data_IF_715464098710
#
_entry.id   IF_715464098710
#
_cell.length_a   1.000
_cell.length_b   1.000
_cell.length_c   1.000
_cell.angle_alpha   90.00
_cell.angle_beta   90.00
_cell.angle_gamma   90.00
#
_symmetry.space_group_name_H-M   'P 1'
#
loop_
_entity.id
_entity.type
_entity.pdbx_description
1 polymer ?
#
# COMPACT_ATOMS: atom_id res chain seq x y z
N UNK A 1 19.93 16.11 -23.75
CA UNK A 1 18.21 16.61 -23.62
C UNK A 1 18.23 17.37 -22.32
N UNK A 2 18.29 18.41 -23.08
CA UNK A 2 17.63 19.69 -22.14
C UNK A 2 16.64 19.95 -21.07
N UNK A 3 16.94 19.91 -19.97
CA UNK A 3 16.05 19.75 -18.54
C UNK A 3 14.99 21.16 -18.97
N UNK A 4 14.00 20.83 -18.36
CA UNK A 4 13.31 22.45 -18.40
C UNK A 4 13.47 23.42 -16.79
N UNK A 5 13.58 24.41 -17.09
CA UNK A 5 14.15 25.63 -16.29
C UNK A 5 12.93 24.87 -15.11
N UNK A 6 13.12 25.68 -13.83
CA UNK A 6 12.05 25.23 -12.44
C UNK A 6 10.74 26.26 -13.34
N UNK A 7 10.86 27.42 -13.74
CA UNK A 7 9.80 27.95 -14.41
C UNK A 7 8.98 27.85 -15.24
N UNK A 8 9.46 26.73 -16.41
CA UNK A 8 8.91 26.08 -17.15
C UNK A 8 8.42 24.76 -16.79
N UNK A 9 8.58 24.33 -15.74
CA UNK A 9 8.03 22.78 -15.17
C UNK A 9 6.43 23.19 -14.19
N UNK A 10 6.38 24.97 -14.52
CA UNK A 10 4.98 25.16 -13.59
C UNK A 10 3.70 24.40 -14.23
N UNK A 11 2.84 24.18 -13.71
CA UNK A 11 2.10 23.69 -13.64
C UNK A 11 0.78 24.32 -14.73
N UNK A 12 0.38 23.42 -15.54
CA UNK A 12 -0.07 23.88 -16.57
C UNK A 12 -1.85 24.18 -16.40
N UNK A 13 -1.98 23.44 -14.90
CA UNK A 13 -3.79 23.26 -14.99
C UNK A 13 -3.48 24.18 -13.40
N UNK A 14 -4.83 24.88 -13.27
CA UNK A 14 -5.24 24.89 -11.80
C UNK A 14 -5.29 23.64 -10.85
N UNK A 15 -5.93 22.81 -11.28
CA UNK A 15 -5.95 21.69 -10.34
C UNK A 15 -4.42 21.18 -9.72
N UNK A 16 -4.69 20.90 -8.31
CA UNK A 16 -3.91 19.80 -7.78
C UNK A 16 -3.80 18.77 -8.18
N UNK A 17 -3.01 17.77 -8.59
CA UNK A 17 -3.59 16.20 -8.03
C UNK A 17 -3.35 15.78 -7.01
N UNK A 18 -3.68 14.69 -6.56
CA UNK A 18 -3.24 13.78 -5.44
C UNK A 18 -3.92 12.13 -5.80
N UNK A 19 -3.35 11.15 -4.99
CA UNK A 19 -3.45 10.03 -4.98
C UNK A 19 -4.85 9.94 -4.23
N UNK A 20 -6.15 9.26 -5.08
CA UNK A 20 -7.19 9.23 -4.01
C UNK A 20 -7.14 7.68 -3.84
N UNK A 21 -7.14 7.05 -4.58
CA UNK A 21 -7.34 5.40 -4.26
C UNK A 21 -5.77 4.54 -4.72
N UNK A 22 -5.61 3.84 -3.64
CA UNK A 22 -5.11 2.68 -4.49
C UNK A 22 -5.89 1.24 -4.37
N UNK A 23 -6.19 0.30 -5.50
CA UNK A 23 -7.12 -0.64 -5.20
C UNK A 23 -6.25 -1.97 -4.97
N UNK A 24 -6.65 -2.86 -4.89
CA UNK A 24 -5.97 -4.20 -4.11
C UNK A 24 -7.12 -5.42 -4.24
N UNK A 25 -6.85 -6.32 -4.91
CA UNK A 25 -7.72 -7.45 -5.33
C UNK A 25 -7.40 -8.62 -4.49
N UNK A 26 -8.13 -9.24 -3.81
CA UNK A 26 -7.93 -10.34 -2.70
C UNK A 26 -9.44 -11.26 -2.89
N UNK A 27 -8.69 -12.27 -2.29
CA UNK A 27 -9.93 -13.76 -3.07
C UNK A 27 -10.75 -13.96 -1.79
N UNK A 28 -10.70 -13.08 -0.38
CA UNK A 28 -11.59 -13.37 0.53
C UNK A 28 -11.51 -11.89 1.61
N UNK A 29 -12.23 -11.26 1.48
CA UNK A 29 -12.48 -10.04 2.06
C UNK A 29 -12.54 -9.40 3.78
N UNK A 30 -13.00 -11.18 4.05
CA UNK A 30 -12.48 -11.27 5.09
C UNK A 30 -11.32 -11.61 6.27
N UNK A 31 -10.67 -12.42 5.54
CA UNK A 31 -9.11 -13.06 5.32
C UNK A 31 -8.07 -11.56 5.63
N UNK A 32 -8.47 -10.47 4.32
CA UNK A 32 -7.44 -9.71 4.26
C UNK A 32 -8.15 -8.21 5.09
N UNK A 33 -9.16 -8.04 5.76
CA UNK A 33 -9.40 -7.10 6.63
C UNK A 33 -8.75 -7.37 7.69
N UNK A 34 -8.63 -8.87 8.14
CA UNK A 34 -7.86 -9.43 9.35
C UNK A 34 -6.39 -9.33 9.43
N UNK A 35 -5.92 -9.41 8.18
CA UNK A 35 -4.61 -9.13 7.97
C UNK A 35 -3.99 -7.52 7.85
N UNK A 36 -4.66 -6.66 7.28
CA UNK A 36 -4.49 -5.26 7.42
C UNK A 36 -4.81 -4.62 8.48
N UNK A 37 -6.14 -5.31 9.50
CA UNK A 37 -6.06 -4.62 10.71
C UNK A 37 -4.49 -5.11 11.72
N UNK A 38 -3.94 -6.18 11.44
CA UNK A 38 -3.07 -6.89 11.98
C UNK A 38 -1.62 -5.98 11.70
N UNK A 39 -1.52 -5.54 10.16
CA UNK A 39 -0.48 -4.65 9.82
C UNK A 39 -0.60 -3.34 10.48
N UNK A 40 -2.06 -2.64 11.21
CA UNK A 40 -1.75 -1.34 11.45
C UNK A 40 -2.80 -0.40 11.06
N UNK A 41 -3.50 -1.28 10.09
CA UNK A 41 -4.51 -0.64 8.95
C UNK A 41 -6.02 -1.24 8.70
N UNK A 42 -6.71 -1.18 9.90
CA UNK A 42 -7.76 -1.61 9.94
C UNK A 42 -8.90 -0.74 9.03
N UNK A 43 -9.93 -1.38 8.62
CA UNK A 43 -10.86 -0.60 7.70
C UNK A 43 -11.69 0.09 8.36
N UNK A 44 -12.15 0.81 7.94
CA UNK A 44 -13.46 1.79 8.70
C UNK A 44 -14.64 2.36 8.08
N UNK A 45 -14.57 0.93 6.63
CA UNK A 45 -16.03 1.09 6.33
C UNK A 45 -16.17 -0.91 5.48
N UNK A 46 -16.85 -1.76 5.44
CA UNK A 46 -17.22 -2.99 4.65
C UNK A 46 -18.50 -2.90 4.24
N UNK A 47 -18.18 -3.52 2.98
CA UNK A 47 -19.55 -3.75 2.56
C UNK A 47 -19.23 -5.39 2.17
N UNK A 48 -20.12 -5.89 1.03
CA UNK A 48 -20.29 -7.62 0.83
C UNK A 48 -18.84 -7.64 0.12
N UNK A 49 -18.20 -6.75 -0.82
CA UNK A 49 -16.75 -6.93 -1.65
C UNK A 49 -16.61 -6.19 -1.86
N UNK A 50 -16.13 -4.97 -0.64
CA UNK A 50 -15.02 -3.83 -0.82
C UNK A 50 -15.08 -3.43 0.84
N UNK A 51 -13.59 -3.39 1.25
CA UNK A 51 -13.34 -2.76 2.20
C UNK A 51 -12.26 -1.52 1.90
N UNK A 52 -12.51 -0.51 2.90
CA UNK A 52 -12.21 0.64 2.69
C UNK A 52 -11.02 0.73 3.74
N UNK A 53 -9.76 1.40 3.62
CA UNK A 53 -8.89 1.32 4.99
C UNK A 53 -8.62 2.95 4.57
N UNK A 54 -8.58 3.55 5.54
CA UNK A 54 -7.82 5.49 4.93
C UNK A 54 -6.12 5.30 5.61
N UNK A 55 -5.61 6.06 4.71
CA UNK A 55 -4.33 6.09 4.83
C UNK A 55 -4.06 7.66 5.10
N UNK A 56 -2.96 8.03 5.84
CA UNK A 56 -2.63 9.29 5.54
C UNK A 56 -2.62 10.29 4.60
N UNK A 57 -3.00 11.26 4.79
CA UNK A 57 -3.41 11.99 3.51
C UNK A 57 -4.49 12.28 3.02
N UNK A 58 -5.75 11.01 3.47
CA UNK A 58 -6.91 11.41 2.53
C UNK A 58 -6.87 10.28 1.54
N UNK A 59 -5.59 9.74 1.70
CA UNK A 59 -5.71 8.19 0.23
C UNK A 59 -6.73 7.19 0.75
N UNK A 60 -7.46 6.50 -0.08
CA UNK A 60 -7.96 5.39 0.28
C UNK A 60 -7.21 4.18 -0.19
N UNK A 61 -7.22 2.79 0.85
CA UNK A 61 -6.94 1.50 0.17
C UNK A 61 -7.99 1.03 -0.23
N UNK A 62 -8.47 0.39 -1.28
CA UNK A 62 -9.85 -0.25 -1.54
C UNK A 62 -9.46 -1.69 -1.67
N UNK A 63 -9.92 -2.72 -0.98
CA UNK A 63 -9.78 -3.82 -1.07
C UNK A 63 -11.05 -4.72 -1.57
N UNK A 64 -11.24 -5.17 -2.47
CA UNK A 64 -12.09 -5.89 -3.82
C UNK A 64 -12.16 -6.99 -3.57
N UNK A 65 -12.83 -8.03 -3.62
CA UNK A 65 -12.78 -9.22 -3.76
C UNK A 65 -13.23 -9.35 -4.68
N UNK A 66 -12.06 -10.37 -5.61
CA UNK A 66 -12.83 -11.01 -6.82
C UNK A 66 -13.11 -12.27 -6.51
N UNK A 67 -14.51 -12.58 -7.90
CA UNK A 67 -14.87 -14.24 -7.32
C UNK A 67 -14.16 -15.19 -8.28
N UNK A 68 -14.15 -16.67 -7.57
CA UNK A 68 -13.53 -17.85 -8.31
C UNK A 68 -13.97 -17.52 -9.55
N UNK A 69 -14.69 -17.54 -10.06
CA UNK A 69 -15.05 -17.62 -11.40
C UNK A 69 -14.16 -16.21 -12.23
N UNK A 70 -13.11 -15.77 -11.68
CA UNK A 70 -12.52 -14.38 -12.37
C UNK A 70 -13.57 -13.44 -12.36
N UNK A 71 -14.30 -12.95 -11.93
CA UNK A 71 -15.39 -12.14 -11.68
C UNK A 71 -14.64 -10.63 -11.04
N UNK A 72 -14.38 -9.94 -11.55
CA UNK A 72 -13.56 -9.03 -10.98
C UNK A 72 -14.66 -7.44 -10.63
N UNK A 73 -14.67 -7.63 -9.25
CA UNK A 73 -15.38 -6.20 -9.12
C UNK A 73 -14.94 -4.62 -9.03
N UNK A 74 -13.28 -4.67 -8.78
CA UNK A 74 -12.67 -3.60 -9.29
C UNK A 74 -12.71 -3.11 -10.87
N UNK A 75 -12.84 -4.41 -11.50
CA UNK A 75 -12.80 -4.21 -13.00
C UNK A 75 -14.17 -3.40 -13.52
N UNK A 76 -15.32 -3.74 -12.91
CA UNK A 76 -16.55 -3.56 -12.93
C UNK A 76 -16.91 -2.12 -12.76
N UNK A 77 -15.99 -1.38 -11.36
CA UNK A 77 -16.12 -0.18 -10.64
C UNK A 77 -14.83 0.63 -11.53
N UNK A 78 -13.98 0.30 -11.73
CA UNK A 78 -12.84 1.20 -12.61
C UNK A 78 -12.42 1.22 -13.76
N UNK A 79 -13.06 -0.17 -14.10
CA UNK A 79 -12.82 -0.40 -15.85
C UNK A 79 -11.71 -0.88 -16.24
N UNK A 80 -10.85 -0.48 -15.51
CA UNK A 80 -8.98 -0.64 -16.13
C UNK A 80 -8.20 -1.81 -15.16
N UNK A 81 -8.70 -2.66 -14.74
CA UNK A 81 -7.93 -3.50 -13.87
C UNK A 81 -7.32 -4.47 -14.69
N UNK A 82 -6.08 -4.92 -14.77
CA UNK A 82 -5.77 -6.30 -15.97
C UNK A 82 -5.82 -7.87 -14.65
N UNK A 83 -5.80 -8.80 -15.31
CA UNK A 83 -6.02 -10.02 -14.57
C UNK A 83 -5.48 -9.87 -13.52
N UNK A 84 -4.01 -9.32 -13.04
CA UNK A 84 -3.20 -9.59 -12.23
C UNK A 84 -4.29 -9.94 -10.49
N UNK A 85 -3.94 -11.40 -9.92
CA UNK A 85 -4.48 -11.53 -8.30
C UNK A 85 -3.37 -10.08 -7.33
N UNK A 86 -2.21 -10.46 -7.79
CA UNK A 86 -1.36 -9.34 -6.48
C UNK A 86 -0.84 -8.22 -7.44
N UNK A 87 -1.20 -7.09 -6.48
CA UNK A 87 -0.40 -6.31 -6.90
C UNK A 87 0.85 -5.70 -4.94
N UNK A 88 1.50 -4.84 -5.89
CA UNK A 88 2.58 -4.10 -4.86
C UNK A 88 2.43 -2.57 -4.71
N UNK A 89 2.20 -2.17 -3.88
CA UNK A 89 2.54 -0.80 -3.03
C UNK A 89 3.07 -0.80 -1.94
N UNK A 90 3.96 1.00 -1.55
CA UNK A 90 4.77 0.71 -0.87
C UNK A 90 4.13 1.96 0.37
N UNK A 91 4.40 1.49 2.06
CA UNK A 91 3.81 2.04 2.80
C UNK A 91 5.05 2.96 4.02
N UNK A 92 4.94 4.04 4.14
CA UNK A 92 6.17 4.61 5.06
C UNK A 92 5.99 4.84 6.28
N UNK A 93 6.70 4.46 7.24
CA UNK A 93 6.02 4.74 8.71
C UNK A 93 6.61 5.96 8.89
N UNK A 94 6.04 7.33 9.07
CA UNK A 94 5.92 8.48 8.54
C UNK A 94 6.81 9.24 10.12
N UNK A 95 8.19 9.85 9.52
CA UNK A 95 8.89 10.76 10.53
C UNK A 95 9.57 9.45 11.44
N UNK A 96 9.57 8.54 11.08
CA UNK A 96 10.25 7.31 11.90
C UNK A 96 11.83 6.81 11.34
N UNK A 97 13.11 6.32 12.06
CA UNK A 97 13.62 5.89 11.72
C UNK A 97 14.09 4.13 11.54
N UNK A 98 15.78 4.01 11.12
CA UNK A 98 15.83 2.36 11.33
C UNK A 98 14.92 2.40 12.71
N UNK A 99 15.52 2.15 13.64
CA UNK A 99 14.83 1.72 14.97
C UNK A 99 13.60 1.12 15.45
N UNK A 100 12.65 1.90 14.72
CA UNK A 100 11.54 2.18 14.69
C UNK A 100 11.33 1.12 13.88
N UNK A 101 11.44 0.94 12.65
CA UNK A 101 11.37 0.16 11.42
C UNK A 101 11.63 -1.45 12.22
N UNK A 102 12.74 -1.51 12.65
CA UNK A 102 12.62 -2.72 13.50
C UNK A 102 12.09 -3.35 14.57
N UNK A 103 11.40 -2.43 15.19
CA UNK A 103 10.68 -2.89 16.27
C UNK A 103 9.52 -3.05 15.93
N UNK A 104 8.56 -2.09 15.07
CA UNK A 104 7.46 -2.33 13.99
C UNK A 104 7.74 -3.73 13.13
N UNK A 105 8.89 -4.43 12.40
CA UNK A 105 9.27 -5.41 11.73
C UNK A 105 8.77 -6.66 12.73
N UNK A 106 9.32 -6.41 14.16
CA UNK A 106 9.21 -7.24 14.84
C UNK A 106 7.56 -7.55 15.94
N UNK A 107 7.15 -6.41 15.88
CA UNK A 107 5.56 -6.66 15.94
C UNK A 107 5.00 -6.80 15.11
N UNK A 108 5.28 -7.08 14.05
CA UNK A 108 4.42 -7.72 12.83
C UNK A 108 4.92 -9.05 12.60
N UNK A 109 6.12 -9.88 13.20
CA UNK A 109 6.34 -11.02 13.35
C UNK A 109 5.39 -11.73 14.45
N UNK A 110 5.36 -10.97 15.64
CA UNK A 110 4.46 -11.12 17.10
C UNK A 110 2.86 -11.40 16.37
N UNK A 111 2.48 -10.76 15.22
CA UNK A 111 1.09 -11.24 14.96
C UNK A 111 1.14 -11.71 13.97
N UNK A 112 2.00 -12.88 13.60
CA UNK A 112 1.42 -13.67 12.78
C UNK A 112 1.94 -13.37 11.17
N UNK A 113 2.64 -12.22 11.26
CA UNK A 113 2.65 -11.81 9.83
C UNK A 113 4.51 -11.49 9.47
N UNK A 114 4.41 -12.89 8.46
CA UNK A 114 6.06 -12.82 8.05
C UNK A 114 6.66 -11.56 7.58
N UNK A 115 7.87 -11.30 7.84
CA UNK A 115 8.18 -9.86 7.43
C UNK A 115 9.66 -10.62 6.53
N UNK A 116 9.97 -10.16 5.87
CA UNK A 116 10.92 -10.49 4.78
C UNK A 116 12.30 -8.91 5.72
N UNK A 117 13.70 -9.44 5.69
CA UNK A 117 14.90 -9.13 6.07
C UNK A 117 14.80 -7.63 6.09
N UNK A 118 15.37 -6.68 6.78
CA UNK A 118 15.91 -5.32 6.47
C UNK A 118 17.75 -5.31 5.63
N UNK A 119 17.47 -5.09 4.70
CA UNK A 119 18.60 -5.12 4.58
C UNK A 119 20.07 -4.10 5.15
N UNK A 120 21.14 -4.50 5.02
CA UNK A 120 22.22 -3.35 5.63
C UNK A 120 22.43 -2.18 4.93
N UNK A 121 22.19 -2.26 3.90
CA UNK A 121 22.54 -0.98 2.82
C UNK A 121 20.91 -0.26 2.32
N UNK A 122 21.19 1.07 2.87
CA UNK A 122 20.11 2.23 2.65
C UNK A 122 19.77 2.23 1.09
N UNK A 123 18.53 2.22 0.90
CA UNK A 123 17.85 2.58 -0.61
C UNK A 123 17.59 3.80 -0.64
N UNK A 124 18.46 4.96 -1.58
CA UNK A 124 17.92 6.04 -1.76
C UNK A 124 17.53 7.08 -0.71
N UNK A 125 18.35 6.81 1.04
CA UNK A 125 18.03 7.20 2.20
C UNK A 125 16.97 6.56 2.96
N UNK A 126 16.60 5.19 2.37
CA UNK A 126 15.66 4.23 3.17
C UNK A 126 16.24 3.26 3.93
N UNK A 127 15.60 2.99 4.20
CA UNK A 127 15.94 1.40 5.41
C UNK A 127 14.32 0.93 4.83
N UNK A 128 14.31 -0.51 4.50
CA UNK A 128 13.16 -1.08 4.00
C UNK A 128 12.80 -2.74 4.62
N UNK A 129 11.51 -3.31 4.99
CA UNK A 129 11.23 -4.42 5.29
C UNK A 129 9.85 -4.66 4.08
N UNK A 130 9.83 -5.87 3.65
CA UNK A 130 8.35 -6.88 2.51
C UNK A 130 7.80 -7.23 3.24
N UNK A 131 6.33 -7.59 3.38
CA UNK A 131 5.71 -8.37 3.56
C UNK A 131 5.04 -8.87 2.37
N UNK A 132 4.27 -9.91 2.79
CA UNK A 132 2.70 -10.42 1.39
C UNK A 132 1.41 -9.89 2.10
N UNK A 133 0.21 -9.66 1.78
CA UNK A 133 -1.06 -10.37 2.71
C UNK A 133 -1.16 -11.62 1.53
N UNK A 134 -2.58 -12.25 2.18
CA UNK A 134 -3.26 -13.69 1.71
C UNK A 134 -2.88 -14.14 0.41
N UNK A 135 -2.48 -13.22 -0.49
CA UNK A 135 -3.38 -12.94 -1.81
C UNK A 135 -1.88 -12.98 -2.81
N UNK A 136 -0.84 -12.69 -1.82
CA UNK A 136 0.62 -12.33 -2.37
C UNK A 136 0.79 -11.01 -2.86
N UNK A 137 0.20 -9.84 -2.58
CA UNK A 137 0.05 -8.54 -2.78
C UNK A 137 1.37 -8.00 -2.21
N UNK A 138 2.45 -7.26 -3.06
CA UNK A 138 3.63 -7.18 -1.95
C UNK A 138 3.30 -5.61 -1.04
N UNK A 139 4.12 -5.77 -0.51
CA UNK A 139 3.63 -4.42 1.12
C UNK A 139 5.18 -4.16 0.98
N UNK A 140 5.67 -2.89 0.58
CA UNK A 140 7.17 -2.88 1.15
C UNK A 140 7.02 -1.70 1.99
N UNK A 141 7.49 -1.66 3.14
CA UNK A 141 7.46 -0.54 4.42
C UNK A 141 8.64 0.41 4.18
N UNK A 142 8.69 1.33 4.19
CA UNK A 142 9.95 2.44 4.34
C UNK A 142 9.75 3.21 5.90
N UNK A 143 11.24 3.41 6.01
CA UNK A 143 11.49 4.26 6.64
C UNK A 143 10.93 6.01 6.10
N UNK A 144 10.78 7.00 7.24
CA UNK A 144 10.48 8.53 6.46
C UNK A 144 12.09 8.74 5.29
N UNK A 145 12.25 10.01 4.86
CA UNK A 145 13.25 10.44 4.65
C UNK A 145 14.18 10.74 5.21
N UNK A 146 15.48 10.22 5.56
CA UNK A 146 16.90 10.91 6.25
C UNK A 146 16.53 12.33 6.02
N UNK A 147 16.98 12.92 7.00
CA UNK A 147 16.93 14.61 7.29
C UNK A 147 18.50 14.89 7.33
#
# INVERSE_FOLDING_TARGET
>A
MTGLGLSEMKTVVDAELAVAHLVVKVADLKRSCQFYSNLGLPPFAVDEKLAIVELRGGTHLLLFEVGLAGEDVAESVTGQFHERLSERFDLMIKGKGLNELKKYRLELISRGIAAGEIPDESFYGHHLFCVKDPDGNGITIYTSHAF
#
